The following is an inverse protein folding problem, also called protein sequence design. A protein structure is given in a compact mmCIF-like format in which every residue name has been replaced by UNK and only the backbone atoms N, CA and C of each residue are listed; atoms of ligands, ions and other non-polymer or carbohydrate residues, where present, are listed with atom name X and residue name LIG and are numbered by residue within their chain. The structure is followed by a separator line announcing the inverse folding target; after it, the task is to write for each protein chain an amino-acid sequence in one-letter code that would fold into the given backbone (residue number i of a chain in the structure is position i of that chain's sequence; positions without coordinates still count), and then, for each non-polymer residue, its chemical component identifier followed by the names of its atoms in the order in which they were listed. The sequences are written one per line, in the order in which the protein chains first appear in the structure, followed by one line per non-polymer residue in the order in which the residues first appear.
data_IF_634624056573
#
_entry.id   IF_634624056573
#
_cell.length_a   1.000
_cell.length_b   1.000
_cell.length_c   1.000
_cell.angle_alpha   90.00
_cell.angle_beta   90.00
_cell.angle_gamma   90.00
#
_symmetry.space_group_name_H-M   'P 1'
#
loop_
_entity.id
_entity.type
_entity.pdbx_description
1 polymer ?
#
# COMPACT_ATOMS: atom_id res chain seq x y z
N UNK A 1 -4.74 20.99 -16.32
CA UNK A 1 -5.30 19.84 -16.18
C UNK A 1 -4.61 19.82 -14.57
N UNK A 2 -5.55 19.90 -13.61
CA UNK A 2 -5.08 19.79 -11.99
C UNK A 2 -3.88 18.43 -11.73
N UNK A 3 -2.86 18.58 -11.62
CA UNK A 3 -1.92 17.41 -11.46
C UNK A 3 -2.69 17.33 -10.17
N UNK A 4 -3.03 15.97 -9.65
CA UNK A 4 -3.80 15.84 -8.18
C UNK A 4 -2.58 15.11 -7.97
N UNK A 5 -2.11 15.86 -6.31
CA UNK A 5 -0.55 16.15 -5.87
C UNK A 5 -1.03 14.18 -5.13
N UNK A 6 0.12 13.57 -5.66
CA UNK A 6 0.44 12.60 -4.91
C UNK A 6 0.81 12.45 -3.55
N UNK A 7 -0.67 12.36 -2.88
CA UNK A 7 -0.45 12.30 -1.61
C UNK A 7 0.97 11.02 -0.86
N UNK A 8 2.16 11.40 -1.51
CA UNK A 8 3.28 10.65 -0.70
C UNK A 8 2.67 9.91 1.06
N UNK A 9 2.39 8.76 1.00
CA UNK A 9 2.77 8.17 2.39
C UNK A 9 4.07 8.53 2.56
N UNK A 10 4.91 8.21 3.44
CA UNK A 10 6.14 8.32 3.99
C UNK A 10 6.39 6.26 4.41
N UNK A 11 7.10 6.41 4.06
CA UNK A 11 7.71 4.00 4.28
C UNK A 11 7.42 4.15 5.69
N UNK A 12 7.80 5.32 6.49
CA UNK A 12 7.76 5.05 7.76
C UNK A 12 6.41 4.59 8.14
N UNK A 13 5.02 5.80 7.57
CA UNK A 13 3.99 5.18 7.74
C UNK A 13 3.09 4.32 7.13
N UNK A 14 3.29 3.61 5.86
CA UNK A 14 2.86 2.59 5.38
C UNK A 14 3.68 0.88 6.08
N UNK A 15 4.75 1.51 6.49
CA UNK A 15 5.36 -0.28 7.83
C UNK A 15 4.50 0.42 8.70
N UNK A 16 4.57 0.82 9.40
CA UNK A 16 3.35 1.10 11.05
C UNK A 16 2.10 0.48 10.59
N UNK A 17 1.34 1.22 9.53
CA UNK A 17 -0.35 0.58 9.40
C UNK A 17 0.13 -0.90 8.84
N UNK A 18 1.07 -1.24 7.89
CA UNK A 18 1.49 -2.92 7.68
C UNK A 18 1.78 -3.89 8.99
N UNK A 19 2.10 -3.27 10.20
CA UNK A 19 2.83 -3.85 11.54
C UNK A 19 1.50 -3.91 12.03
N UNK A 20 0.65 -2.96 12.21
CA UNK A 20 -0.61 -2.82 13.04
C UNK A 20 -1.41 -4.24 12.55
N UNK A 21 -1.55 -4.17 10.88
CA UNK A 21 -2.30 -5.19 10.00
C UNK A 21 -1.94 -6.92 10.94
N UNK A 22 -0.67 -6.98 10.75
CA UNK A 22 -0.27 -8.07 11.11
C UNK A 22 -0.04 -8.58 12.10
N UNK A 23 -0.06 -7.52 13.24
CA UNK A 23 -0.09 -7.97 15.04
C UNK A 23 -1.64 -8.07 15.25
N UNK A 24 -2.49 -8.50 14.29
CA UNK A 24 -3.74 -8.90 13.98
C UNK A 24 -5.00 -7.74 14.38
N UNK A 25 -4.02 -6.70 14.23
CA UNK A 25 -5.22 -5.53 14.12
C UNK A 25 -6.66 -5.47 12.59
N UNK A 26 -7.69 -5.52 12.78
CA UNK A 26 -8.08 -5.37 11.52
C UNK A 26 -7.82 -4.44 10.44
N UNK A 27 -7.81 -4.40 9.33
CA UNK A 27 -7.17 -3.49 8.31
C UNK A 27 -8.37 -2.44 8.55
N UNK A 28 -10.14 -2.61 8.70
CA UNK A 28 -10.99 -1.71 8.75
C UNK A 28 -10.65 -0.46 10.46
N UNK A 29 -10.56 -1.36 10.94
CA UNK A 29 -9.87 -0.35 12.06
C UNK A 29 -8.94 0.65 11.62
N UNK A 30 -7.52 0.12 10.98
CA UNK A 30 -6.36 1.02 11.03
C UNK A 30 -6.46 1.55 10.02
N UNK A 31 -7.36 1.38 8.90
CA UNK A 31 -7.66 2.10 8.28
C UNK A 31 -8.51 3.75 8.13
N UNK A 32 -9.33 3.61 9.34
CA UNK A 32 -9.96 4.49 10.12
C UNK A 32 -9.54 5.24 10.95
N UNK A 33 -8.45 4.73 11.96
CA UNK A 33 -7.36 5.27 13.07
C UNK A 33 -6.43 5.95 12.04
N UNK A 34 -5.72 5.69 10.87
CA UNK A 34 -4.98 6.00 10.27
C UNK A 34 -5.54 7.28 8.97
N UNK A 35 -6.57 7.38 9.15
CA UNK A 35 -7.00 8.29 8.35
C UNK A 35 -6.99 8.06 6.85
N UNK A 36 -6.88 7.07 5.91
CA UNK A 36 -6.75 6.47 5.18
C UNK A 36 -7.75 5.35 4.38
N UNK A 37 -7.65 5.18 3.10
CA UNK A 37 -8.56 4.01 2.11
C UNK A 37 -7.95 2.85 2.32
N UNK A 38 -8.74 1.78 3.01
CA UNK A 38 -8.72 0.28 3.28
C UNK A 38 -7.93 -0.33 1.83
N UNK A 39 -8.85 0.11 1.02
CA UNK A 39 -8.31 -0.49 0.03
C UNK A 39 -6.23 -0.40 -0.43
N UNK A 40 -6.10 0.59 0.15
CA UNK A 40 -4.69 1.45 0.20
C UNK A 40 -3.76 0.39 0.97
N UNK A 41 -4.66 -0.13 2.37
CA UNK A 41 -4.02 -0.70 3.11
C UNK A 41 -3.54 -2.14 2.47
N UNK A 42 -4.83 -2.62 2.33
CA UNK A 42 -4.95 -3.73 1.46
C UNK A 42 -3.83 -4.33 0.65
N UNK A 43 -3.73 -3.37 -0.07
CA UNK A 43 -2.65 -3.60 -1.31
C UNK A 43 -0.68 -3.39 -0.65
N UNK A 44 -1.25 -2.59 0.42
CA UNK A 44 0.61 -2.78 0.96
C UNK A 44 0.71 -3.89 1.96
N UNK A 45 -0.59 -4.37 2.52
CA UNK A 45 -0.71 -6.18 3.47
C UNK A 45 -0.05 -6.67 2.51
N UNK A 46 -0.60 -6.97 1.68
CA UNK A 46 -0.59 -7.88 0.03
C UNK A 46 0.43 -7.97 -0.52
N UNK A 47 1.24 -6.46 -0.39
CA UNK A 47 2.54 -6.71 -0.96
C UNK A 47 3.67 -6.59 -0.17
N UNK A 48 3.92 -6.70 1.15
CA UNK A 48 4.55 -6.70 2.10
C UNK A 48 4.31 -8.60 2.40
N UNK A 49 3.28 -9.19 2.62
CA UNK A 49 3.29 -10.81 1.93
C UNK A 49 3.93 -11.18 1.03
N UNK A 50 3.72 -10.83 -0.27
CA UNK A 50 4.95 -11.26 -1.68
C UNK A 50 6.24 -11.32 -1.19
N UNK A 51 6.82 -9.89 -0.70
CA UNK A 51 8.18 -9.38 -0.47
C UNK A 51 8.54 -10.13 0.56
N UNK A 52 7.92 -11.00 1.50
CA UNK A 52 8.55 -12.07 2.66
C UNK A 52 8.31 -13.30 1.76
N UNK A 53 7.87 -13.57 0.33
CA UNK A 53 8.03 -15.00 -0.46
C UNK A 53 8.87 -15.30 -0.78
N UNK A 54 9.87 -13.91 -1.43
CA UNK A 54 11.04 -13.87 -2.63
C UNK A 54 10.09 -13.55 -4.04
N UNK A 55 8.70 -13.35 -4.13
CA UNK A 55 8.25 -12.88 -4.68
C UNK A 55 8.52 -11.27 -5.04
N UNK A 56 8.85 -10.42 -5.62
CA UNK A 56 9.23 -9.35 -5.53
C UNK A 56 7.91 -8.58 -6.46
N UNK A 57 6.49 -8.01 -5.48
CA UNK A 57 5.33 -7.87 -6.20
C UNK A 57 6.03 -6.67 -6.74
N UNK A 58 5.57 -6.05 -8.49
CA UNK A 58 5.78 -4.81 -8.80
C UNK A 58 4.96 -3.78 -8.38
N UNK A 59 5.54 -3.10 -6.82
CA UNK A 59 4.95 -1.93 -6.27
C UNK A 59 5.30 -1.33 -7.19
N UNK A 60 5.19 -0.64 -8.30
CA UNK A 60 5.14 0.36 -9.18
C UNK A 60 3.82 0.88 -9.53
N UNK A 61 3.13 1.92 -9.45
CA UNK A 61 1.99 1.84 -9.52
C UNK A 61 2.27 2.70 -10.95
N UNK A 62 3.00 3.25 -11.03
CA UNK A 62 3.59 3.94 -12.68
C UNK A 62 4.34 2.47 -13.53
N UNK A 63 4.92 1.77 -13.04
CA UNK A 63 5.35 0.43 -14.19
C UNK A 63 4.39 -0.45 -14.06
N UNK A 64 2.47 -0.19 -13.17
CA UNK A 64 1.25 -1.14 -14.33
C UNK A 64 0.93 0.00 -15.40
N UNK A 65 0.95 1.15 -15.11
CA UNK A 65 0.97 2.18 -16.59
C UNK A 65 1.66 1.98 -17.86
N UNK A 66 2.69 1.79 -17.22
CA UNK A 66 3.77 1.60 -18.87
C UNK A 66 3.68 -0.12 -19.35
N UNK A 67 2.73 -0.83 -18.78
CA UNK A 67 2.74 -2.07 -19.14
C UNK A 67 1.33 -2.25 -20.09
N UNK A 68 0.29 -1.06 -19.63
CA UNK A 68 -1.04 -1.02 -20.39
C UNK A 68 -0.29 -0.85 -21.58
N UNK A 69 0.46 -0.41 -22.05
CA UNK A 69 1.31 1.05 -23.26
C UNK A 69 2.24 -0.19 -24.56
N UNK A 70 1.94 -1.23 -24.18
CA UNK A 70 3.04 -1.97 -24.93
C UNK A 70 2.27 -3.02 -26.24
#
# INVERSE_FOLDING_TARGET
MASMAKIAYTDEFKRDAVALVVSGILQKQVAEDMGMAKITLQAWVRDAGFQSHGMTPTTDREQRKDMAQA
#
